data_IF_503242479100
#
_entry.id   IF_503242479100
#
_cell.length_a   1.000
_cell.length_b   1.000
_cell.length_c   1.000
_cell.angle_alpha   90.00
_cell.angle_beta   90.00
_cell.angle_gamma   90.00
#
_symmetry.space_group_name_H-M   'P 1'
#
loop_
_entity.id
_entity.type
_entity.pdbx_description
1 polymer ?
#
# COMPACT_ATOMS: atom_id res chain seq x y z
N UNK A 1 25.25 8.52 -30.94
CA UNK A 1 24.20 7.83 -30.27
C UNK A 1 23.08 8.46 -31.03
N UNK A 2 21.98 6.81 -31.14
CA UNK A 2 20.67 7.12 -31.26
C UNK A 2 20.30 7.70 -30.26
N UNK A 3 19.15 8.65 -30.99
CA UNK A 3 18.38 9.25 -30.46
C UNK A 3 16.72 8.34 -31.21
N UNK A 4 16.12 7.24 -30.19
CA UNK A 4 15.09 7.06 -30.72
C UNK A 4 13.88 7.75 -30.00
N UNK A 5 12.95 8.39 -30.82
CA UNK A 5 11.59 8.82 -30.45
C UNK A 5 10.58 7.90 -31.00
N UNK A 6 10.25 7.16 -29.54
CA UNK A 6 9.22 6.56 -30.13
C UNK A 6 7.75 6.78 -29.39
N UNK A 7 7.05 8.22 -30.39
CA UNK A 7 6.47 9.04 -30.07
C UNK A 7 4.73 8.26 -29.75
N UNK A 8 5.18 7.16 -29.72
CA UNK A 8 3.76 6.06 -29.11
C UNK A 8 3.73 5.25 -27.64
N UNK A 9 5.28 5.69 -27.27
CA UNK A 9 5.45 5.24 -25.87
C UNK A 9 5.34 5.85 -25.06
N UNK A 10 4.45 5.41 -23.93
CA UNK A 10 4.12 6.36 -22.92
C UNK A 10 5.27 6.53 -21.83
N UNK A 11 5.41 7.27 -20.90
CA UNK A 11 6.54 7.67 -19.54
C UNK A 11 6.85 6.32 -18.93
N UNK A 12 7.57 6.12 -19.15
CA UNK A 12 7.71 4.98 -17.79
C UNK A 12 8.77 5.32 -16.89
N UNK A 13 8.90 4.95 -15.49
CA UNK A 13 10.06 4.57 -15.00
C UNK A 13 10.41 3.31 -14.74
N UNK A 14 11.72 2.93 -14.60
CA UNK A 14 12.17 1.76 -14.58
C UNK A 14 12.82 1.63 -13.64
N UNK A 15 12.89 0.62 -12.56
CA UNK A 15 13.89 0.24 -11.66
C UNK A 15 14.79 -1.13 -12.29
N UNK A 16 15.87 -0.96 -12.05
CA UNK A 16 17.13 -2.30 -12.40
C UNK A 16 17.79 -2.41 -11.19
N UNK A 17 18.41 -3.83 -10.88
CA UNK A 17 19.32 -4.16 -10.00
C UNK A 17 20.70 -3.84 -10.68
N UNK A 18 21.85 -4.13 -10.17
CA UNK A 18 23.09 -3.78 -10.70
C UNK A 18 23.30 -4.76 -12.02
N UNK A 19 23.10 -5.81 -12.17
CA UNK A 19 22.70 -6.69 -13.13
C UNK A 19 22.46 -6.19 -14.57
N UNK A 20 21.08 -5.41 -14.70
CA UNK A 20 20.60 -4.54 -15.21
C UNK A 20 19.11 -5.37 -15.73
N UNK A 21 18.69 -6.34 -14.61
CA UNK A 21 17.49 -6.74 -14.31
C UNK A 21 16.72 -6.11 -14.19
N UNK A 22 15.02 -5.99 -14.87
CA UNK A 22 14.33 -5.05 -14.15
C UNK A 22 12.98 -5.56 -12.73
N UNK A 23 13.35 -4.52 -11.59
CA UNK A 23 12.95 -4.81 -10.23
C UNK A 23 11.17 -4.32 -10.19
N UNK A 24 11.17 -3.40 -11.08
CA UNK A 24 10.02 -3.11 -11.05
C UNK A 24 9.79 -1.63 -12.64
N UNK A 25 8.94 -1.65 -12.47
CA UNK A 25 8.45 -0.64 -13.93
C UNK A 25 6.92 -0.21 -13.26
N UNK A 26 6.83 1.60 -14.01
CA UNK A 26 5.68 2.46 -13.72
C UNK A 26 5.35 3.42 -14.33
N UNK A 27 4.19 3.34 -15.60
CA UNK A 27 3.94 4.19 -16.31
C UNK A 27 3.22 5.91 -15.47
N UNK A 28 4.04 6.63 -15.92
CA UNK A 28 3.90 8.16 -15.45
C UNK A 28 2.98 8.75 -16.20
N UNK A 29 2.73 8.79 -17.84
CA UNK A 29 1.66 9.17 -18.57
C UNK A 29 1.60 8.23 -19.76
N UNK A 30 0.73 8.22 -20.25
CA UNK A 30 0.22 7.68 -21.60
C UNK A 30 1.49 8.22 -22.71
N UNK A 31 1.20 9.51 -22.60
CA UNK A 31 2.45 10.53 -23.66
C UNK A 31 4.03 10.52 -23.21
N UNK A 32 4.31 11.92 -23.81
CA UNK A 32 5.95 11.74 -23.51
C UNK A 32 5.63 12.57 -21.87
N UNK A 33 7.06 12.37 -21.22
CA UNK A 33 8.13 12.70 -20.09
C UNK A 33 8.66 13.46 -20.87
N UNK A 34 8.32 14.85 -20.99
CA UNK A 34 9.60 15.84 -21.95
C UNK A 34 10.76 16.84 -20.80
N UNK A 35 10.57 16.08 -19.50
CA UNK A 35 11.41 16.81 -18.80
C UNK A 35 12.38 15.61 -18.46
N UNK A 36 13.67 16.16 -18.95
CA UNK A 36 14.57 14.99 -17.82
C UNK A 36 14.76 15.30 -16.13
N UNK A 37 14.73 13.96 -15.51
CA UNK A 37 14.72 13.68 -13.83
C UNK A 37 16.23 14.22 -13.65
N UNK A 38 15.44 15.05 -12.34
CA UNK A 38 16.85 15.10 -11.60
C UNK A 38 16.73 14.98 -10.29
N UNK A 39 18.21 14.38 -10.24
CA UNK A 39 18.48 13.93 -8.29
C UNK A 39 18.42 14.84 -7.74
N UNK A 40 17.95 15.12 -6.55
CA UNK A 40 18.08 15.60 -5.22
C UNK A 40 19.54 15.53 -4.09
N UNK A 41 19.85 16.17 -3.63
CA UNK A 41 20.74 15.76 -2.58
C UNK A 41 20.64 14.82 -1.49
N UNK A 42 19.59 14.35 -1.26
CA UNK A 42 18.51 13.57 -0.35
C UNK A 42 18.37 12.12 -1.14
N UNK A 43 18.77 12.39 -2.58
CA UNK A 43 19.28 10.91 -3.69
C UNK A 43 17.14 10.71 -4.46
N UNK A 44 16.08 11.98 -4.19
CA UNK A 44 15.25 12.36 -4.49
C UNK A 44 14.80 12.32 -6.16
N UNK A 45 14.90 11.27 -6.75
CA UNK A 45 14.71 11.61 -8.25
C UNK A 45 13.39 12.16 -8.51
N UNK A 46 12.91 13.83 -8.89
CA UNK A 46 12.01 14.26 -9.57
C UNK A 46 11.86 14.08 -10.87
N UNK A 47 10.67 13.78 -11.85
CA UNK A 47 10.17 13.43 -12.99
C UNK A 47 9.36 14.47 -13.29
N UNK A 48 8.80 15.33 -14.35
CA UNK A 48 7.60 16.13 -14.74
C UNK A 48 7.28 15.11 -15.31
N UNK A 49 5.91 14.82 -15.92
CA UNK A 49 4.85 13.73 -16.81
C UNK A 49 3.81 14.93 -17.40
N UNK A 50 2.94 15.29 -18.32
CA UNK A 50 1.91 15.41 -18.53
C UNK A 50 1.49 14.40 -19.85
N UNK A 51 -0.07 14.69 -19.96
CA UNK A 51 -1.22 13.76 -20.71
C UNK A 51 -1.06 14.08 -21.81
N UNK A 52 -0.65 15.67 -22.17
CA UNK A 52 -0.77 16.48 -23.45
C UNK A 52 -0.33 15.32 -24.82
N UNK A 53 -1.12 15.12 -25.68
CA UNK A 53 -0.61 14.54 -27.06
C UNK A 53 -0.16 15.70 -27.96
N UNK A 54 -1.08 17.01 -27.85
CA UNK A 54 -0.98 17.77 -29.50
C UNK A 54 -1.96 19.32 -28.49
N UNK A 55 -1.39 19.87 -27.72
CA UNK A 55 -1.98 21.29 -27.73
C UNK A 55 -2.95 21.51 -27.06
N UNK A 56 -2.96 20.87 -25.41
CA UNK A 56 -4.20 21.12 -24.93
C UNK A 56 -3.84 21.69 -23.00
N UNK A 57 -4.28 21.91 -22.55
CA UNK A 57 -4.75 23.00 -20.60
C UNK A 57 -4.48 21.07 -20.28
N UNK A 58 -3.59 20.48 -20.49
CA UNK A 58 -3.58 19.26 -19.37
C UNK A 58 -2.59 19.57 -18.30
N UNK A 59 -2.99 19.15 -17.23
CA UNK A 59 -2.20 19.43 -16.09
C UNK A 59 -1.02 18.67 -16.03
N UNK A 60 -0.23 19.62 -15.70
CA UNK A 60 1.46 18.77 -15.62
C UNK A 60 1.60 18.10 -14.23
N UNK A 61 1.98 16.90 -13.82
CA UNK A 61 2.43 16.41 -12.69
C UNK A 61 3.84 16.56 -12.38
N UNK A 62 4.24 16.71 -11.29
CA UNK A 62 5.35 16.66 -10.93
C UNK A 62 5.81 15.12 -9.76
N UNK A 63 6.55 14.45 -10.24
CA UNK A 63 6.95 12.96 -9.18
C UNK A 63 8.15 13.06 -8.60
N UNK A 64 7.73 12.35 -7.27
CA UNK A 64 9.01 12.67 -6.53
C UNK A 64 9.27 10.65 -6.34
N UNK A 65 10.83 10.36 -6.10
CA UNK A 65 10.79 9.10 -6.24
C UNK A 65 12.31 8.94 -5.56
N UNK A 66 12.23 8.62 -4.40
CA UNK A 66 13.24 8.64 -3.50
C UNK A 66 13.87 7.76 -2.42
N UNK A 67 15.40 7.50 -2.03
CA UNK A 67 15.66 6.63 -1.36
C UNK A 67 15.03 6.81 0.35
N UNK A 68 14.45 8.07 0.23
CA UNK A 68 13.83 8.25 1.60
C UNK A 68 12.87 6.78 2.28
N UNK A 69 12.83 7.12 3.60
CA UNK A 69 12.64 6.00 4.62
C UNK A 69 10.89 5.37 3.98
N UNK A 70 11.30 3.69 3.63
CA UNK A 70 10.12 3.37 2.91
C UNK A 70 8.66 3.75 4.02
N UNK A 71 8.01 4.61 3.44
CA UNK A 71 6.48 4.49 4.33
C UNK A 71 5.73 3.33 3.87
N UNK A 72 5.44 2.32 4.63
CA UNK A 72 4.33 1.18 5.02
C UNK A 72 4.27 0.74 5.89
N UNK A 73 3.18 0.03 5.80
CA UNK A 73 3.30 -1.22 7.14
C UNK A 73 3.20 -2.49 7.25
N UNK A 74 3.68 -3.33 8.06
CA UNK A 74 3.49 -4.46 7.93
C UNK A 74 2.33 -5.48 9.02
N UNK A 75 1.48 -6.38 8.30
CA UNK A 75 0.35 -6.71 9.46
C UNK A 75 1.14 -7.68 10.36
N UNK A 76 1.68 -7.31 11.53
CA UNK A 76 2.17 -8.73 12.00
C UNK A 76 1.48 -9.47 12.73
N UNK A 77 -0.02 -9.41 13.10
CA UNK A 77 -0.98 -10.36 13.54
C UNK A 77 -2.55 -9.70 12.79
N UNK A 78 -3.52 -10.70 12.36
CA UNK A 78 -3.01 -11.81 12.25
C UNK A 78 -2.36 -12.42 10.75
N UNK A 79 -1.11 -12.92 11.27
CA UNK A 79 -0.78 -13.94 10.29
C UNK A 79 -1.37 -14.64 9.20
N UNK A 80 -1.12 -14.22 7.75
CA UNK A 80 -1.98 -14.71 6.66
C UNK A 80 -2.05 -16.23 6.52
N UNK A 81 -2.86 -17.22 6.34
CA UNK A 81 -2.76 -18.10 5.68
C UNK A 81 -3.02 -18.89 7.36
N UNK A 82 -3.58 -18.59 8.70
CA UNK A 82 -3.08 -19.51 9.61
C UNK A 82 -5.06 -19.36 10.20
N UNK A 83 -5.45 -20.17 11.13
CA UNK A 83 -6.39 -20.34 12.22
C UNK A 83 -6.35 -19.72 12.76
N UNK A 84 -7.15 -18.42 13.71
CA UNK A 84 -7.26 -18.09 15.02
C UNK A 84 -8.52 -18.38 15.59
N UNK A 85 -8.38 -19.04 16.87
CA UNK A 85 -9.58 -19.04 17.53
C UNK A 85 -9.38 -17.95 18.92
N UNK A 86 -10.76 -16.89 18.80
CA UNK A 86 -10.66 -16.28 20.23
C UNK A 86 -9.22 -15.33 20.77
N UNK A 87 -8.83 -14.84 19.59
CA UNK A 87 -7.68 -14.09 19.52
C UNK A 87 -6.83 -14.96 19.37
N UNK A 88 -6.64 -15.80 19.53
CA UNK A 88 -4.93 -16.87 19.27
C UNK A 88 -4.63 -17.89 18.17
N UNK A 89 -3.51 -17.33 17.57
CA UNK A 89 -2.78 -18.36 16.45
C UNK A 89 -2.73 -19.78 16.62
N UNK A 90 -3.78 -20.16 16.05
CA UNK A 90 -3.06 -22.15 16.23
C UNK A 90 -2.40 -23.03 15.02
N UNK A 91 -2.70 -22.94 13.72
CA UNK A 91 -2.35 -23.83 13.10
C UNK A 91 -2.83 -22.91 11.62
N UNK A 92 -1.77 -23.30 10.42
CA UNK A 92 -1.59 -22.80 9.40
C UNK A 92 -2.62 -23.39 8.24
N UNK A 93 -3.17 -23.16 7.24
CA UNK A 93 -4.73 -23.66 6.67
C UNK A 93 -3.96 -24.37 5.32
N UNK A 94 -4.63 -25.08 4.73
CA UNK A 94 -4.40 -26.24 3.87
C UNK A 94 -4.03 -25.21 2.68
N UNK A 95 -5.21 -24.51 2.79
CA UNK A 95 -5.21 -23.75 1.51
C UNK A 95 -4.53 -21.98 1.06
N UNK A 96 -4.08 -21.66 2.42
CA UNK A 96 -3.62 -20.57 2.89
C UNK A 96 -4.36 -19.32 3.38
N UNK A 97 -5.51 -19.48 3.35
CA UNK A 97 -6.54 -19.03 3.79
C UNK A 97 -6.43 -18.54 5.44
N UNK A 98 -6.79 -17.14 5.92
CA UNK A 98 -6.85 -16.73 7.26
C UNK A 98 -8.31 -17.16 7.86
N UNK A 99 -8.31 -17.74 8.48
CA UNK A 99 -9.36 -17.81 8.92
C UNK A 99 -9.69 -17.68 10.41
N UNK A 100 -10.55 -16.72 11.26
CA UNK A 100 -10.70 -15.89 12.52
C UNK A 100 -12.30 -16.63 13.23
N UNK A 101 -12.37 -17.15 14.12
CA UNK A 101 -13.47 -17.42 14.48
C UNK A 101 -13.25 -16.69 16.02
N UNK A 102 -14.26 -15.39 16.32
CA UNK A 102 -14.40 -14.45 17.16
C UNK A 102 -13.28 -13.38 17.01
N UNK A 103 -13.54 -13.01 18.59
CA UNK A 103 -12.53 -11.60 18.73
C UNK A 103 -10.77 -11.78 18.25
N UNK A 104 -10.39 -10.97 17.67
CA UNK A 104 -8.88 -11.03 17.03
C UNK A 104 -8.39 -9.33 17.06
N UNK A 105 -7.17 -9.53 17.66
CA UNK A 105 -6.46 -8.24 17.61
C UNK A 105 -5.72 -8.64 16.21
N UNK A 106 -5.70 -7.12 15.70
CA UNK A 106 -5.20 -6.49 14.89
C UNK A 106 -3.75 -5.82 15.04
N UNK A 107 -2.42 -6.39 14.52
CA UNK A 107 -1.15 -5.68 15.10
C UNK A 107 -0.67 -5.22 13.88
N UNK A 108 -0.05 -4.24 13.48
CA UNK A 108 0.66 -3.50 12.44
C UNK A 108 2.35 -2.89 12.90
N UNK A 109 2.96 -3.34 11.97
CA UNK A 109 4.34 -2.28 12.69
C UNK A 109 4.23 -1.46 11.51
N UNK A 110 4.55 -0.18 11.98
CA UNK A 110 4.66 1.37 11.00
C UNK A 110 6.22 1.68 10.93
N UNK A 111 6.54 1.68 9.92
CA UNK A 111 8.11 2.46 9.22
C UNK A 111 7.59 4.17 8.62
N UNK A 112 8.59 4.60 9.18
CA UNK A 112 8.91 6.59 8.84
C UNK A 112 8.08 7.06 10.45
N UNK A 113 7.35 6.27 11.19
CA UNK A 113 6.78 6.94 12.44
C UNK A 113 6.79 8.10 12.52
N UNK A 114 7.86 9.21 12.08
CA UNK A 114 7.85 10.02 12.78
C UNK A 114 7.27 11.22 11.69
N UNK A 115 6.53 10.75 10.37
CA UNK A 115 6.02 10.99 9.04
C UNK A 115 4.22 10.36 9.84
N UNK A 116 4.18 9.26 10.16
CA UNK A 116 2.78 8.93 10.65
C UNK A 116 1.80 9.53 11.32
N UNK A 117 0.65 10.11 10.73
CA UNK A 117 -0.24 10.51 10.99
C UNK A 117 -1.73 9.68 11.99
N UNK A 118 -1.81 8.53 10.77
CA UNK A 118 -2.67 7.70 11.62
C UNK A 118 -2.64 6.20 10.71
N UNK A 119 -3.33 5.54 11.57
CA UNK A 119 -3.77 4.12 10.89
C UNK A 119 -4.56 3.60 11.12
N UNK A 120 -5.54 3.45 10.04
CA UNK A 120 -6.99 3.33 9.93
C UNK A 120 -7.28 2.18 9.44
N UNK A 121 -8.08 1.32 10.56
CA UNK A 121 -8.61 -0.23 10.42
C UNK A 121 -9.83 -0.11 9.60
N UNK A 122 -10.40 -0.86 8.58
CA UNK A 122 -11.41 -0.82 7.71
C UNK A 122 -12.07 -2.09 7.53
N UNK A 123 -13.23 -2.47 7.91
CA UNK A 123 -13.59 -3.80 7.10
C UNK A 123 -15.31 -3.94 6.37
N UNK A 124 -14.35 -4.37 5.46
CA UNK A 124 -15.55 -3.67 4.01
C UNK A 124 -15.73 -2.49 3.71
N UNK A 125 -14.64 -1.96 3.36
CA UNK A 125 -14.86 -0.96 3.32
C UNK A 125 -15.37 0.74 4.66
N UNK A 126 -15.98 0.09 6.24
CA UNK A 126 -16.56 0.62 6.33
C UNK A 126 -14.98 1.05 7.42
N UNK A 127 -14.88 2.13 7.85
CA UNK A 127 -13.42 2.21 9.11
C UNK A 127 -14.30 2.24 10.42
N UNK A 128 -13.31 1.18 11.19
CA UNK A 128 -13.93 0.65 12.44
C UNK A 128 -12.87 1.59 13.35
N UNK A 129 -11.91 1.78 13.29
CA UNK A 129 -10.86 2.28 14.05
C UNK A 129 -9.60 3.11 13.50
N UNK A 130 -9.31 4.26 14.14
CA UNK A 130 -8.44 4.91 13.81
C UNK A 130 -7.39 4.81 14.78
N UNK A 131 -6.30 4.54 14.85
CA UNK A 131 -5.25 4.73 15.77
C UNK A 131 -3.98 5.81 15.13
N UNK A 132 -3.65 6.48 16.43
CA UNK A 132 -2.83 7.80 16.10
C UNK A 132 -1.82 7.66 16.96
N UNK A 133 -1.67 7.03 17.89
CA UNK A 133 -0.29 6.76 18.56
C UNK A 133 -0.01 4.91 18.37
N UNK A 134 1.58 4.81 18.04
CA UNK A 134 2.48 3.79 18.70
C UNK A 134 2.09 3.09 19.92
N UNK A 135 2.15 1.49 20.09
CA UNK A 135 1.77 0.55 18.92
C UNK A 135 0.48 0.93 18.45
N UNK A 136 0.77 0.31 17.11
CA UNK A 136 -0.68 0.35 16.63
C UNK A 136 -1.34 -0.93 16.26
N UNK A 137 -2.55 -0.80 17.11
CA UNK A 137 -2.97 -1.94 17.60
C UNK A 137 -4.75 -1.77 17.49
N UNK A 138 -5.34 -3.02 17.13
CA UNK A 138 -7.25 -2.65 16.93
C UNK A 138 -7.25 -4.03 17.94
N UNK A 139 -8.17 -4.12 18.37
CA UNK A 139 -9.32 -5.11 18.95
C UNK A 139 -10.33 -5.08 17.96
N UNK A 140 -10.49 -6.19 16.96
CA UNK A 140 -11.25 -6.64 16.20
C UNK A 140 -12.56 -7.45 17.49
N UNK A 141 -13.74 -6.74 17.43
CA UNK A 141 -14.32 -7.72 18.68
C UNK A 141 -15.52 -8.14 17.45
N UNK A 142 -15.79 -9.29 17.43
CA UNK A 142 -16.85 -9.86 16.50
C UNK A 142 -18.20 -9.19 15.82
N UNK A 143 -18.55 -8.12 16.84
CA UNK A 143 -19.62 -7.33 16.46
C UNK A 143 -19.52 -6.78 14.71
N UNK A 144 -18.58 -6.98 14.17
CA UNK A 144 -18.76 -6.19 12.89
C UNK A 144 -19.37 -6.79 11.66
N UNK A 145 -19.96 -7.67 12.48
CA UNK A 145 -20.55 -8.99 11.02
C UNK A 145 -21.64 -9.67 11.69
N UNK A 146 -23.18 -9.27 11.38
CA UNK A 146 -24.24 -10.10 11.51
C UNK A 146 -24.44 -11.61 10.70
N UNK A 147 -23.58 -11.85 10.01
CA UNK A 147 -23.21 -12.91 9.03
C UNK A 147 -22.46 -14.04 9.72
N UNK A 148 -23.01 -15.24 10.16
CA UNK A 148 -22.56 -16.43 10.92
C UNK A 148 -20.90 -16.92 10.39
N UNK A 149 -21.11 -16.58 8.90
CA UNK A 149 -20.16 -17.15 8.21
C UNK A 149 -19.75 -16.49 6.82
N UNK A 150 -18.49 -15.59 6.93
CA UNK A 150 -18.95 -15.26 5.38
C UNK A 150 -16.97 -14.24 5.21
N UNK A 151 -16.93 -14.18 4.15
CA UNK A 151 -15.73 -13.59 3.51
C UNK A 151 -15.13 -11.87 3.80
N UNK A 152 -14.76 -11.50 4.76
CA UNK A 152 -14.50 -10.14 4.96
C UNK A 152 -12.97 -9.68 4.13
N UNK A 153 -12.94 -8.23 3.75
CA UNK A 153 -11.99 -7.92 3.57
C UNK A 153 -11.12 -6.81 4.63
N UNK A 154 -10.19 -6.73 5.32
CA UNK A 154 -9.50 -5.95 6.17
C UNK A 154 -8.87 -5.08 5.48
N UNK A 155 -8.98 -3.66 5.58
CA UNK A 155 -7.95 -2.92 5.09
C UNK A 155 -7.76 -1.84 5.91
N UNK A 156 -6.20 -1.71 6.01
CA UNK A 156 -5.40 -1.56 7.10
C UNK A 156 -4.47 -0.18 6.15
N UNK A 157 -5.27 1.23 6.41
CA UNK A 157 -4.33 2.22 5.78
C UNK A 157 -3.39 3.62 6.55
N UNK A 158 -2.17 3.38 6.52
CA UNK A 158 -1.15 4.19 6.84
C UNK A 158 -1.65 5.33 6.22
N UNK A 159 -1.79 6.56 6.81
CA UNK A 159 -2.05 8.27 6.21
C UNK A 159 -0.63 8.88 6.84
N UNK A 160 0.22 9.49 5.56
CA UNK A 160 1.37 10.09 6.40
C UNK A 160 1.51 12.08 6.01
N UNK A 161 2.40 12.49 6.48
CA UNK A 161 2.55 14.00 6.35
C UNK A 161 2.75 13.93 4.85
N UNK A 162 1.98 14.97 4.22
CA UNK A 162 1.77 15.18 2.87
C UNK A 162 1.02 14.65 1.86
N UNK A 163 0.45 13.85 2.89
CA UNK A 163 -1.22 13.10 2.11
C UNK A 163 -0.36 11.40 1.24
N UNK A 164 0.75 11.53 1.57
CA UNK A 164 1.43 9.66 1.45
C UNK A 164 0.45 8.61 1.74
N UNK A 165 0.27 7.86 1.42
CA UNK A 165 -1.17 6.70 2.06
C UNK A 165 -0.20 5.22 1.41
N UNK A 166 -0.51 4.57 2.41
CA UNK A 166 0.09 3.26 2.32
C UNK A 166 -1.39 2.58 2.94
N UNK A 167 -1.69 1.09 1.72
CA UNK A 167 -2.93 0.37 2.11
C UNK A 167 -2.50 -0.87 1.70
N UNK A 168 -2.95 -2.05 2.98
CA UNK A 168 -2.58 -3.00 3.08
C UNK A 168 -4.23 -4.01 3.19
N UNK A 169 -4.41 -5.04 2.40
CA UNK A 169 -5.55 -5.56 2.00
C UNK A 169 -5.53 -7.00 2.62
N UNK A 170 -5.98 -7.14 3.41
CA UNK A 170 -5.96 -8.68 4.20
C UNK A 170 -7.45 -9.24 4.43
N UNK A 171 -7.76 -10.64 3.30
CA UNK A 171 -8.88 -11.56 2.92
C UNK A 171 -8.49 -12.34 4.14
N UNK A 172 -10.24 -12.56 5.24
CA UNK A 172 -10.31 -13.62 5.54
C UNK A 172 -11.71 -14.12 5.56
N UNK A 173 -11.79 -15.06 6.41
CA UNK A 173 -13.00 -16.12 7.04
C UNK A 173 -13.22 -15.37 7.96
N UNK A 174 -14.79 -14.95 8.32
CA UNK A 174 -15.17 -14.48 9.64
C UNK A 174 -16.09 -15.59 10.57
N UNK A 175 -15.68 -16.49 11.61
CA UNK A 175 -17.05 -17.24 12.21
C UNK A 175 -16.84 -16.16 13.26
N UNK A 176 -18.61 -16.05 13.32
CA UNK A 176 -19.25 -15.77 14.44
C UNK A 176 -19.25 -16.62 15.11
N UNK A 177 -19.62 -17.19 16.76
CA UNK A 177 -19.77 -17.81 17.34
C UNK A 177 -20.95 -17.46 19.00
#
# INVERSE_FOLDING_TARGET
>A
SHIDFDMLGGGEIIVLDLDGNLLWRKTLCDSVCPSSPVIGEDGTVYICSSNDLIGGDAPGYLHAFGPGDMKKIEVEYPEIGYLYLFGRKFLPTPRGNTIIIGDCNVKVNAYSEDDLESVNFYIDESCKFTDYEAPYEWKMDQRFSDYPIYPHRLSIKAQYKGGCEWVEDIEFWFFHL
#
